data_IF_102469198420
#
_entry.id   IF_102469198420
#
_cell.length_a   1.000
_cell.length_b   1.000
_cell.length_c   1.000
_cell.angle_alpha   90.00
_cell.angle_beta   90.00
_cell.angle_gamma   90.00
#
_symmetry.space_group_name_H-M   'P 1'
#
loop_
_entity.id
_entity.type
_entity.pdbx_description
1 polymer ?
#
# COMPACT_ATOMS: atom_id res chain seq x y z
N UNK A 1 8.85 30.70 -2.40
CA UNK A 1 8.17 30.11 -3.65
C UNK A 1 6.84 29.13 -3.14
N UNK A 2 5.30 29.04 -3.69
CA UNK A 2 5.19 28.46 -3.56
C UNK A 2 4.27 27.20 -4.65
N UNK A 3 3.77 26.36 -4.41
CA UNK A 3 3.09 25.11 -5.13
C UNK A 3 1.81 24.37 -4.98
N UNK A 4 0.93 24.47 -5.31
CA UNK A 4 -0.33 23.62 -4.99
C UNK A 4 -0.02 22.27 -5.52
N UNK A 5 -0.75 21.08 -4.88
CA UNK A 5 -0.62 19.83 -5.88
C UNK A 5 -1.97 18.73 -5.52
N UNK A 6 -3.20 19.35 -5.47
CA UNK A 6 -4.13 18.55 -5.00
C UNK A 6 -4.78 19.03 -3.69
N UNK A 7 -4.61 18.46 -2.72
CA UNK A 7 -4.54 18.98 -1.61
C UNK A 7 -3.56 19.48 -0.88
N UNK A 8 -2.43 19.26 -1.38
CA UNK A 8 -0.81 19.49 -1.14
C UNK A 8 -0.55 20.53 -1.42
N UNK A 9 0.66 20.97 -0.40
CA UNK A 9 0.80 23.06 -0.69
C UNK A 9 2.15 22.62 -0.44
N UNK A 10 3.33 22.88 -0.98
CA UNK A 10 4.78 22.84 -0.78
C UNK A 10 4.99 24.72 -0.89
N UNK A 11 5.59 24.63 0.53
CA UNK A 11 6.54 26.36 0.52
C UNK A 11 7.47 26.06 0.77
N UNK A 12 8.33 26.79 0.29
CA UNK A 12 9.68 27.01 0.58
C UNK A 12 10.03 28.50 0.87
N UNK A 13 11.10 28.58 2.01
CA UNK A 13 12.03 29.31 2.22
C UNK A 13 13.44 29.26 1.70
N UNK A 14 14.43 29.91 2.57
CA UNK A 14 16.05 30.33 1.67
C UNK A 14 16.80 28.98 2.06
N UNK A 15 16.19 27.84 3.09
CA UNK A 15 16.39 26.77 3.60
C UNK A 15 16.20 25.38 3.37
N UNK A 16 14.65 25.32 2.87
CA UNK A 16 13.93 24.38 2.67
C UNK A 16 12.59 24.41 2.19
N UNK A 17 12.29 23.30 1.78
CA UNK A 17 11.04 22.92 1.34
C UNK A 17 10.03 21.97 2.27
N UNK A 18 8.74 22.63 3.08
CA UNK A 18 7.37 22.39 3.55
C UNK A 18 6.57 21.73 2.69
N UNK A 19 6.69 20.45 2.63
CA UNK A 19 5.09 19.96 2.57
C UNK A 19 4.65 20.08 3.28
N UNK A 20 2.99 20.25 3.12
CA UNK A 20 1.90 20.52 4.00
C UNK A 20 0.65 19.98 3.19
N UNK A 21 -0.38 19.57 4.29
CA UNK A 21 -1.76 19.45 3.73
C UNK A 21 -2.84 20.25 4.67
N UNK A 22 -3.87 20.42 3.42
CA UNK A 22 -5.06 20.86 4.43
C UNK A 22 -5.81 19.27 4.75
N UNK A 23 -6.52 19.90 6.06
CA UNK A 23 -6.61 18.46 6.61
C UNK A 23 -8.35 19.49 7.18
N UNK A 24 -9.34 18.53 8.12
CA UNK A 24 -10.51 19.22 8.49
C UNK A 24 -10.35 18.48 9.61
N UNK A 25 -10.35 18.93 10.99
CA UNK A 25 -10.77 18.46 12.39
C UNK A 25 -12.18 17.34 12.13
N UNK A 26 -11.28 16.12 12.43
CA UNK A 26 -12.39 15.00 12.75
C UNK A 26 -12.94 14.97 14.00
N UNK A 27 -12.97 15.23 14.92
CA UNK A 27 -12.48 14.94 16.22
C UNK A 27 -14.00 15.68 16.67
N UNK A 28 -14.73 15.29 17.07
CA UNK A 28 -16.18 15.43 17.33
C UNK A 28 -16.42 15.97 18.55
N UNK A 29 -15.46 15.96 19.52
CA UNK A 29 -14.90 16.46 20.66
C UNK A 29 -14.75 17.76 21.05
N UNK A 30 -13.64 18.23 19.82
CA UNK A 30 -13.48 19.25 19.59
C UNK A 30 -13.90 20.49 19.68
N UNK A 31 -13.71 21.38 20.10
CA UNK A 31 -14.22 22.77 19.99
C UNK A 31 -13.95 22.91 18.67
N UNK A 32 -13.28 22.60 17.70
CA UNK A 32 -12.84 22.88 16.21
C UNK A 32 -13.49 21.78 15.39
N UNK A 33 -14.39 21.24 15.31
CA UNK A 33 -14.67 19.89 14.93
C UNK A 33 -15.14 20.60 13.24
N UNK A 34 -15.04 20.12 12.63
CA UNK A 34 -15.41 20.77 11.05
C UNK A 34 -14.29 21.64 10.44
N UNK A 35 -13.47 22.23 11.16
CA UNK A 35 -12.78 23.20 10.83
C UNK A 35 -11.96 22.81 10.17
N UNK A 36 -11.26 23.93 9.07
CA UNK A 36 -9.77 23.90 8.10
C UNK A 36 -8.60 23.88 9.01
N UNK A 37 -7.61 22.64 8.82
CA UNK A 37 -6.46 23.48 9.69
C UNK A 37 -5.33 23.04 8.65
N UNK A 38 -4.05 23.50 8.73
CA UNK A 38 -3.29 23.15 7.78
C UNK A 38 -1.70 22.04 8.56
N UNK A 39 -1.45 20.92 8.41
CA UNK A 39 -0.87 20.14 8.77
C UNK A 39 0.62 20.23 7.84
N UNK A 40 1.88 19.96 8.72
CA UNK A 40 3.48 20.09 8.39
C UNK A 40 3.88 18.41 7.97
N UNK A 41 3.43 17.97 7.12
CA UNK A 41 4.12 17.27 6.82
C UNK A 41 5.84 16.58 6.79
N UNK A 42 6.21 17.18 5.87
CA UNK A 42 7.51 16.79 5.65
C UNK A 42 8.40 18.50 5.27
N UNK A 43 10.09 18.31 6.19
CA UNK A 43 10.81 18.97 5.29
C UNK A 43 11.78 18.37 4.80
N UNK A 44 11.38 19.11 3.78
CA UNK A 44 13.11 18.76 2.45
C UNK A 44 14.10 19.99 1.78
N UNK A 45 15.29 19.19 2.01
CA UNK A 45 16.20 20.20 1.34
C UNK A 45 15.94 20.03 -0.36
N UNK A 46 15.14 19.59 -0.89
CA UNK A 46 15.61 19.40 -2.53
C UNK A 46 14.25 19.78 -2.78
N UNK A 47 13.57 20.52 -4.23
CA UNK A 47 12.23 20.28 -4.24
C UNK A 47 12.09 18.79 -4.87
N UNK A 48 12.50 17.96 -5.77
CA UNK A 48 12.41 16.66 -5.78
C UNK A 48 12.26 15.80 -4.56
N UNK A 49 13.03 15.75 -3.71
CA UNK A 49 12.29 15.21 -2.72
C UNK A 49 11.17 15.45 -1.71
N UNK A 50 10.65 16.56 -2.03
CA UNK A 50 9.30 17.39 -2.08
C UNK A 50 8.08 16.85 -2.37
N UNK A 51 8.68 16.67 -4.00
CA UNK A 51 7.96 16.39 -4.86
C UNK A 51 7.31 14.71 -4.60
N UNK A 52 8.78 13.97 -4.59
CA UNK A 52 8.37 12.58 -4.40
C UNK A 52 7.76 12.15 -3.03
N UNK A 53 7.88 13.38 -1.94
CA UNK A 53 7.05 12.73 -0.67
C UNK A 53 5.55 12.60 -0.86
N UNK A 54 4.90 13.35 -1.89
CA UNK A 54 3.66 13.57 -1.86
C UNK A 54 2.51 12.27 -2.33
N UNK A 55 3.57 11.51 -3.69
CA UNK A 55 2.63 10.20 -4.22
C UNK A 55 2.66 9.35 -2.69
N UNK A 56 3.75 9.34 -2.33
CA UNK A 56 4.24 7.82 -1.02
C UNK A 56 3.05 8.41 0.00
N UNK A 57 3.09 9.60 0.11
CA UNK A 57 2.06 10.02 1.20
C UNK A 57 0.87 9.41 1.31
N UNK A 58 0.39 9.67 -0.21
CA UNK A 58 -1.07 9.32 -0.38
C UNK A 58 -1.44 8.08 0.02
N UNK A 59 -0.06 7.27 -0.93
CA UNK A 59 -0.10 6.07 -0.67
C UNK A 59 -0.22 4.86 0.56
N UNK A 60 0.65 6.09 1.64
CA UNK A 60 0.91 5.43 2.94
C UNK A 60 -0.55 5.89 3.83
N UNK A 61 -0.94 6.79 3.43
CA UNK A 61 -2.22 7.12 4.23
C UNK A 61 -3.74 6.77 4.04
N UNK A 62 -3.60 5.57 3.06
CA UNK A 62 -4.57 4.91 2.43
C UNK A 62 -5.09 3.74 2.97
N UNK A 63 -5.69 3.38 3.91
CA UNK A 63 -5.76 2.58 4.81
C UNK A 63 -6.21 1.30 4.15
N UNK A 64 -6.91 1.38 3.11
CA UNK A 64 -7.40 0.08 2.33
C UNK A 64 -6.22 -0.10 1.77
N UNK A 65 -5.39 0.64 0.81
CA UNK A 65 -4.09 -0.10 0.19
C UNK A 65 -3.54 -0.95 1.52
N UNK A 66 -3.77 -0.51 2.75
CA UNK A 66 -2.50 -1.49 4.36
C UNK A 66 -3.17 -2.28 4.31
N UNK A 67 -4.65 -2.19 4.54
CA UNK A 67 -5.45 -3.52 4.39
C UNK A 67 -5.60 -4.70 3.07
N UNK A 68 -5.16 -4.44 2.11
CA UNK A 68 -4.97 -4.82 0.88
C UNK A 68 -3.52 -5.86 0.95
N UNK A 69 -2.41 -4.91 1.44
CA UNK A 69 -0.97 -5.37 1.64
C UNK A 69 -0.95 -6.40 2.65
N UNK A 70 -1.53 -6.44 3.85
CA UNK A 70 -2.03 -7.11 5.43
C UNK A 70 -2.26 -8.43 4.60
N UNK A 71 -3.90 -8.80 3.65
CA UNK A 71 -3.88 -9.89 3.43
C UNK A 71 -3.30 -10.56 2.53
N UNK A 72 -2.47 -9.95 1.53
CA UNK A 72 -1.41 -10.34 0.39
C UNK A 72 -0.30 -10.95 1.22
N UNK A 73 -0.03 -10.37 2.19
CA UNK A 73 0.86 -11.07 2.76
C UNK A 73 0.98 -12.42 3.82
N UNK A 74 -0.45 -12.30 4.48
CA UNK A 74 -1.33 -13.56 5.11
C UNK A 74 -1.79 -14.67 3.96
N UNK A 75 -1.60 -14.17 2.86
CA UNK A 75 -1.76 -15.36 1.73
C UNK A 75 -0.37 -16.16 1.02
N UNK A 76 -0.02 -14.66 1.16
CA UNK A 76 1.90 -15.59 1.10
C UNK A 76 2.26 -16.19 2.33
N UNK A 77 1.97 -16.37 3.33
CA UNK A 77 2.32 -17.28 4.19
C UNK A 77 1.74 -18.51 4.41
N UNK A 78 0.40 -18.32 4.31
CA UNK A 78 -0.39 -19.40 3.80
C UNK A 78 0.04 -20.11 2.94
N UNK A 79 0.65 -19.80 1.65
CA UNK A 79 0.88 -20.80 0.45
C UNK A 79 2.44 -21.30 0.79
N UNK A 80 2.87 -20.64 1.80
CA UNK A 80 4.88 -20.72 2.36
C UNK A 80 3.92 -21.87 3.41
N UNK A 81 3.47 -22.35 3.79
CA UNK A 81 3.08 -22.84 4.78
C UNK A 81 1.94 -24.43 4.14
N UNK A 82 2.11 -24.48 2.95
CA UNK A 82 0.98 -25.28 2.40
C UNK A 82 2.52 -26.49 2.73
N UNK A 83 2.07 -27.77 2.55
CA UNK A 83 2.84 -28.38 2.19
C UNK A 83 3.24 -29.00 1.61
N UNK A 84 4.61 -28.90 0.67
CA UNK A 84 5.23 -29.68 0.32
C UNK A 84 4.61 -30.87 -0.87
N UNK A 85 4.37 -30.84 -2.27
CA UNK A 85 3.42 -31.85 -2.87
C UNK A 85 3.85 -33.22 -1.92
N UNK A 86 2.92 -33.74 -1.35
CA UNK A 86 2.46 -35.18 -1.80
C UNK A 86 2.84 -35.72 -2.73
N UNK A 87 3.73 -36.61 -3.01
CA UNK A 87 3.55 -37.25 -4.07
C UNK A 87 2.17 -37.76 -4.67
N UNK A 88 1.53 -37.01 -5.84
CA UNK A 88 0.76 -37.83 -6.18
C UNK A 88 1.23 -38.61 -7.24
N UNK A 89 1.34 -39.93 -5.97
CA UNK A 89 0.90 -41.29 -7.16
C UNK A 89 0.02 -41.46 -8.29
N UNK A 90 0.28 -41.11 -9.03
CA UNK A 90 -0.58 -41.29 -10.48
C UNK A 90 -0.39 -42.85 -10.76
N UNK A 91 -1.34 -43.51 -9.86
CA UNK A 91 -1.59 -44.92 -10.32
C UNK A 91 -1.70 -45.29 -11.84
N UNK A 92 -0.63 -45.58 -12.76
CA UNK A 92 -0.95 -46.80 -13.87
C UNK A 92 -1.86 -47.22 -14.14
N UNK A 93 -3.21 -46.98 -14.90
CA UNK A 93 -3.91 -47.60 -15.32
C UNK A 93 -3.44 -48.72 -16.52
N UNK A 94 -3.00 -50.02 -15.49
CA UNK A 94 -2.82 -50.90 -16.73
C UNK A 94 -3.89 -51.26 -17.24
N UNK A 95 -4.08 -50.65 -18.59
CA UNK A 95 -4.81 -51.49 -19.28
C UNK A 95 -3.78 -52.90 -19.80
N UNK A 96 -4.91 -54.38 -19.16
CA UNK A 96 -4.30 -55.46 -19.63
C UNK A 96 -5.22 -55.30 -20.96
N UNK A 97 -4.39 -55.06 -22.07
CA UNK A 97 -4.89 -55.83 -23.26
C UNK A 97 -5.05 -57.26 -22.89
N UNK A 98 -5.74 -57.73 -23.03
CA UNK A 98 -6.21 -59.34 -22.90
C UNK A 98 -5.71 -59.81 -24.09
N UNK A 99 -4.39 -60.73 -24.23
CA UNK A 99 -4.34 -61.57 -25.07
C UNK A 99 -5.56 -62.78 -25.43
N UNK A 100 -6.43 -61.79 -26.43
CA UNK A 100 -7.50 -62.79 -26.96
C UNK A 100 -6.56 -63.50 -27.93
N UNK A 101 -6.10 -64.84 -28.19
CA UNK A 101 -6.30 -65.63 -28.55
C UNK A 101 -7.09 -65.93 -30.24
N UNK A 102 -6.17 -65.30 -31.53
CA UNK A 102 -6.20 -66.65 -32.42
C UNK A 102 -4.96 -66.16 -33.85
#
# INVERSE_FOLDING_TARGET
MKINIGDYLIETDERQFVVKINKTVTDKESKNYGQPYVQNLAYCTTLNSALKFIPQQVLRSNDEISIIMNKLKQIEADIEALPKPIKIEVEKIVTKKEDENI
#
